data_IF_431293045642
#
_entry.id   IF_431293045642
#
_cell.length_a   1.000
_cell.length_b   1.000
_cell.length_c   1.000
_cell.angle_alpha   90.00
_cell.angle_beta   90.00
_cell.angle_gamma   90.00
#
_symmetry.space_group_name_H-M   'P 1'
#
loop_
_entity.id
_entity.type
_entity.pdbx_description
1 polymer ?
#
# COMPACT_ATOMS: atom_id res chain seq x y z
N UNK A 1 -9.73 -14.50 20.37
CA UNK A 1 -9.24 -13.83 19.57
C UNK A 1 -8.77 -12.87 19.47
N UNK A 2 -7.23 -12.48 19.02
CA UNK A 2 -6.55 -11.21 19.60
C UNK A 2 -7.30 -10.17 19.30
N UNK A 3 -6.97 -8.96 19.63
CA UNK A 3 -7.62 -7.25 19.68
C UNK A 3 -7.21 -7.13 18.02
N UNK A 4 -6.25 -7.12 17.84
CA UNK A 4 -6.04 -7.05 16.32
C UNK A 4 -7.18 -7.63 15.61
N UNK A 5 -7.54 -9.09 15.34
CA UNK A 5 -7.94 -9.78 14.44
C UNK A 5 -9.52 -9.28 15.00
N UNK A 6 -9.80 -8.64 16.04
CA UNK A 6 -11.09 -8.39 15.94
C UNK A 6 -11.26 -7.18 15.41
N UNK A 7 -10.51 -6.22 15.62
CA UNK A 7 -10.01 -5.10 14.78
C UNK A 7 -10.42 -4.91 12.89
N UNK A 8 -9.52 -5.97 13.10
CA UNK A 8 -9.47 -6.39 11.22
C UNK A 8 -10.71 -7.15 10.62
N UNK A 9 -11.58 -7.74 11.28
CA UNK A 9 -12.51 -8.43 10.75
C UNK A 9 -13.40 -7.00 10.76
N UNK A 10 -13.67 -6.68 11.77
CA UNK A 10 -15.06 -5.23 11.93
C UNK A 10 -14.39 -4.27 11.06
N UNK A 11 -13.17 -3.56 10.48
CA UNK A 11 -12.78 -3.18 9.37
C UNK A 11 -13.00 -3.42 7.88
N UNK A 12 -13.24 -4.59 8.42
CA UNK A 12 -12.78 -5.53 6.65
C UNK A 12 -14.64 -5.43 6.30
N UNK A 13 -15.60 -5.83 7.28
CA UNK A 13 -16.48 -5.95 7.18
C UNK A 13 -17.58 -4.07 6.65
N UNK A 14 -16.81 -3.41 7.41
CA UNK A 14 -17.10 -1.99 7.07
C UNK A 14 -16.43 -1.32 5.69
N UNK A 15 -15.70 -1.52 5.37
CA UNK A 15 -15.17 -1.19 4.28
C UNK A 15 -15.87 -2.42 2.87
N UNK A 16 -16.22 -3.46 3.08
CA UNK A 16 -16.93 -3.96 2.31
C UNK A 16 -18.35 -3.91 2.03
N UNK A 17 -18.97 -3.06 3.23
CA UNK A 17 -20.21 -2.80 3.05
C UNK A 17 -20.51 -1.46 2.21
N UNK A 18 -19.33 -0.66 2.30
CA UNK A 18 -18.95 0.44 0.84
C UNK A 18 -19.65 -0.14 -0.41
N UNK A 19 -20.38 0.51 -1.22
CA UNK A 19 -20.77 0.40 -2.61
C UNK A 19 -19.75 0.85 -3.82
N UNK A 20 -19.27 0.33 -4.62
CA UNK A 20 -18.64 0.54 -5.28
C UNK A 20 -18.54 1.57 -6.12
N UNK A 21 -19.79 2.85 -6.04
CA UNK A 21 -19.45 4.03 -6.59
C UNK A 21 -18.92 4.74 -4.99
N UNK A 22 -19.72 4.30 -3.58
CA UNK A 22 -18.78 4.82 -2.65
C UNK A 22 -17.17 4.90 -2.97
N UNK A 23 -16.67 3.72 -2.97
CA UNK A 23 -15.30 3.20 -2.96
C UNK A 23 -14.67 4.23 -4.07
N UNK A 24 -15.11 4.25 -5.51
CA UNK A 24 -14.62 4.82 -6.57
C UNK A 24 -14.62 6.13 -6.04
N UNK A 25 -15.78 6.80 -5.86
CA UNK A 25 -15.38 8.06 -5.59
C UNK A 25 -14.30 8.63 -4.22
N UNK A 26 -14.09 7.70 -2.48
CA UNK A 26 -13.41 8.09 -1.71
C UNK A 26 -11.80 7.55 -2.52
N UNK A 27 -11.34 6.64 -3.40
CA UNK A 27 -10.50 6.50 -3.57
C UNK A 27 -10.14 7.50 -4.59
N UNK A 28 -10.79 8.24 -5.69
CA UNK A 28 -10.49 9.51 -6.59
C UNK A 28 -9.79 10.62 -5.23
N UNK A 29 -10.55 11.08 -4.18
CA UNK A 29 -10.13 11.66 -3.50
C UNK A 29 -8.90 11.35 -2.84
N UNK A 30 -8.65 10.70 -2.33
CA UNK A 30 -7.13 9.81 -1.79
C UNK A 30 -6.40 10.14 -2.74
N UNK A 31 -6.49 9.85 -4.46
CA UNK A 31 -5.49 10.27 -5.39
C UNK A 31 -4.92 11.72 -5.21
N UNK A 32 -6.25 12.39 -5.35
CA UNK A 32 -6.28 14.06 -4.86
C UNK A 32 -4.93 14.28 -4.01
N UNK A 33 -4.92 13.75 -2.50
CA UNK A 33 -4.22 14.02 -1.32
C UNK A 33 -2.94 13.66 -1.77
N UNK A 34 -2.56 12.08 -1.83
CA UNK A 34 -1.53 11.60 -2.60
C UNK A 34 -0.68 12.41 -3.34
N UNK A 35 -0.93 13.16 -4.92
CA UNK A 35 -0.43 13.65 -5.43
C UNK A 35 -0.09 15.13 -5.08
N UNK A 36 -0.75 15.80 -4.69
CA UNK A 36 -0.05 16.89 -3.58
C UNK A 36 0.68 16.82 -2.82
N UNK A 37 1.17 15.60 -2.43
CA UNK A 37 2.23 15.43 -1.30
C UNK A 37 3.60 15.80 -2.25
N UNK A 38 4.24 16.44 -1.18
CA UNK A 38 5.72 16.84 -1.61
C UNK A 38 6.56 15.62 -2.17
N UNK A 39 6.57 14.70 -0.69
CA UNK A 39 7.36 13.47 -1.23
C UNK A 39 6.55 12.59 -2.81
N UNK A 40 5.47 12.80 -3.03
CA UNK A 40 5.52 11.99 -3.95
C UNK A 40 5.45 12.50 -4.88
N UNK A 41 5.77 14.04 -5.52
CA UNK A 41 6.17 14.93 -6.37
C UNK A 41 7.25 14.48 -6.67
N UNK A 42 8.52 14.34 -5.60
CA UNK A 42 9.91 14.62 -5.34
C UNK A 42 10.29 13.05 -5.76
N UNK A 43 9.50 11.69 -5.40
CA UNK A 43 9.53 10.54 -5.89
C UNK A 43 9.75 10.38 -7.21
N UNK A 44 11.07 9.56 -7.40
CA UNK A 44 11.00 8.81 -8.85
C UNK A 44 11.01 7.57 -8.77
N UNK A 45 10.82 7.03 -7.77
CA UNK A 45 10.25 5.83 -8.01
C UNK A 45 9.14 5.30 -6.68
N UNK A 46 7.73 4.97 -7.20
CA UNK A 46 6.84 4.33 -6.46
C UNK A 46 6.43 3.02 -6.20
N UNK A 47 6.37 2.97 -5.22
CA UNK A 47 6.22 1.12 -4.78
C UNK A 47 4.58 1.36 -4.47
N UNK A 48 4.01 0.29 -5.16
CA UNK A 48 2.48 0.73 -4.96
C UNK A 48 2.25 -0.97 -5.13
N UNK A 49 1.09 -1.16 -4.16
CA UNK A 49 0.49 -2.38 -3.84
C UNK A 49 -0.93 -2.79 -4.81
N UNK A 50 -1.52 -3.86 -5.46
CA UNK A 50 -2.20 -3.37 -6.53
C UNK A 50 -3.30 -4.18 -6.10
N UNK A 51 -4.46 -3.53 -6.17
CA UNK A 51 -5.42 -3.20 -5.08
C UNK A 51 -6.39 -3.99 -5.93
N UNK A 52 -7.02 -4.76 -4.59
CA UNK A 52 -8.23 -6.13 -5.09
C UNK A 52 -8.85 -6.24 -4.39
N UNK A 53 -10.34 -6.63 -4.56
CA UNK A 53 -11.68 -6.67 -3.93
C UNK A 53 -11.87 -5.38 -3.40
N UNK A 54 -12.39 -4.70 -1.92
CA UNK A 54 -12.77 -3.40 -1.58
C UNK A 54 -11.76 -2.80 -1.04
N UNK A 55 -10.24 -3.13 -1.48
CA UNK A 55 -9.50 -2.45 -1.53
C UNK A 55 -9.97 -0.79 -1.97
N UNK A 56 -9.16 0.53 -1.46
CA UNK A 56 -8.72 1.46 -1.86
C UNK A 56 -8.24 1.06 -3.44
N UNK A 57 -8.84 2.00 -4.53
CA UNK A 57 -8.08 1.31 -5.91
C UNK A 57 -6.96 2.26 -5.91
N UNK A 58 -5.98 1.18 -6.17
CA UNK A 58 -4.37 1.79 -6.79
C UNK A 58 -4.33 1.87 -8.67
N UNK A 59 -5.70 1.85 -9.42
CA UNK A 59 -5.04 1.70 -10.93
C UNK A 59 -4.77 2.88 -11.09
N UNK A 60 -5.54 4.34 -10.78
CA UNK A 60 -5.28 5.43 -10.89
C UNK A 60 -4.29 6.02 -10.64
N UNK A 61 -3.41 5.21 -9.21
CA UNK A 61 -2.11 6.20 -8.93
C UNK A 61 -1.04 5.20 -9.71
N UNK A 62 -0.99 3.70 -10.40
CA UNK A 62 -0.47 3.63 -11.05
C UNK A 62 -0.16 4.38 -12.55
N UNK A 63 -1.47 4.20 -13.23
CA UNK A 63 -1.91 4.75 -14.22
C UNK A 63 -1.13 6.62 -14.17
N UNK A 64 -1.46 7.40 -13.29
CA UNK A 64 -0.69 8.80 -12.79
C UNK A 64 0.63 8.58 -12.67
N UNK A 65 1.07 8.50 -12.06
CA UNK A 65 2.85 7.67 -12.00
C UNK A 65 3.41 7.76 -12.96
N UNK A 66 2.76 6.26 -13.58
CA UNK A 66 3.39 6.43 -15.00
C UNK A 66 3.11 7.72 -16.11
N UNK A 67 2.53 8.21 -16.06
CA UNK A 67 1.98 9.67 -16.62
C UNK A 67 2.98 10.51 -16.83
N UNK A 68 3.73 10.60 -15.23
CA UNK A 68 4.41 11.95 -14.85
C UNK A 68 5.79 11.21 -14.68
N UNK A 69 5.74 10.37 -15.72
CA UNK A 69 7.64 9.43 -15.77
C UNK A 69 8.28 8.47 -14.65
N UNK A 70 7.36 8.71 -13.94
CA UNK A 70 7.77 7.96 -12.57
C UNK A 70 7.95 6.45 -12.92
N UNK A 71 9.01 5.65 -12.15
CA UNK A 71 8.99 4.21 -12.08
C UNK A 71 8.16 3.54 -10.89
N UNK A 72 7.39 2.90 -11.54
CA UNK A 72 6.35 2.10 -10.38
C UNK A 72 6.54 0.75 -10.48
N UNK A 73 6.98 0.28 -9.30
CA UNK A 73 6.71 -1.23 -9.19
C UNK A 73 5.98 -1.74 -8.27
N UNK A 74 5.05 -3.06 -8.40
CA UNK A 74 4.21 -3.74 -8.09
C UNK A 74 4.79 -5.05 -7.07
N UNK A 75 4.53 -5.21 -5.84
CA UNK A 75 4.41 -6.45 -5.47
C UNK A 75 4.33 -7.85 -6.11
N UNK A 76 5.24 -9.10 -5.72
CA UNK A 76 4.58 -10.54 -5.86
C UNK A 76 5.23 -11.18 -4.47
N UNK A 77 4.61 -12.09 -4.29
CA UNK A 77 5.00 -12.95 -3.23
C UNK A 77 5.35 -14.05 -3.88
N UNK A 78 7.05 -14.33 -2.96
CA UNK A 78 7.76 -15.24 -3.70
C UNK A 78 7.94 -16.14 -2.28
N UNK A 79 7.06 -17.28 -1.64
CA UNK A 79 7.14 -17.82 -0.68
C UNK A 79 7.04 -17.23 0.91
N UNK A 80 7.79 -16.95 1.62
CA UNK A 80 7.18 -16.22 3.21
C UNK A 80 8.02 -15.04 2.36
N UNK A 81 8.63 -14.08 1.93
CA UNK A 81 8.85 -13.19 1.47
C UNK A 81 7.95 -12.08 -0.15
N UNK A 82 8.47 -10.71 0.14
CA UNK A 82 7.39 -10.07 -1.33
C UNK A 82 8.91 -9.42 -1.78
N UNK A 83 8.80 -9.28 -2.65
CA UNK A 83 9.74 -8.06 -4.00
C UNK A 83 8.63 -7.42 -4.27
N UNK A 84 9.18 -6.34 -5.41
CA UNK A 84 8.17 -5.00 -6.04
C UNK A 84 9.61 -5.10 -7.20
N UNK A 85 8.48 -5.52 -8.18
CA UNK A 85 9.03 -5.39 -9.89
C UNK A 85 8.46 -4.42 -10.49
N UNK A 86 9.27 -3.94 -11.46
CA UNK A 86 8.53 -2.70 -12.18
C UNK A 86 7.77 -3.20 -13.40
N UNK A 87 6.60 -2.40 -13.49
CA UNK A 87 5.73 -2.56 -14.06
C UNK A 87 5.46 -1.29 -15.33
N UNK A 88 4.92 -1.45 -16.39
CA UNK A 88 4.76 -0.47 -17.95
C UNK A 88 3.48 0.13 -17.71
N UNK A 89 2.53 -0.56 -17.41
CA UNK A 89 1.38 -0.78 -17.71
C UNK A 89 0.36 -1.32 -16.20
N UNK A 90 -0.57 -1.04 -16.24
CA UNK A 90 -1.35 -1.74 -15.33
C UNK A 90 -1.61 -3.03 -15.57
N UNK A 91 -1.40 -3.30 -17.57
CA UNK A 91 -2.07 -4.74 -17.86
C UNK A 91 -0.65 -5.68 -17.96
N UNK A 92 0.59 -5.28 -16.76
CA UNK A 92 1.42 -6.05 -16.70
C UNK A 92 1.41 -6.66 -15.60
N UNK A 93 0.15 -6.75 -14.72
CA UNK A 93 -0.46 -7.36 -13.76
C UNK A 93 -1.38 -8.41 -14.28
N UNK A 94 -1.22 -9.68 -13.77
CA UNK A 94 -1.77 -10.74 -13.74
C UNK A 94 -2.29 -11.65 -12.28
N UNK A 95 -2.92 -12.17 -12.31
CA UNK A 95 -3.72 -12.98 -11.23
C UNK A 95 -2.32 -13.92 -10.87
N UNK A 96 -2.12 -14.16 -9.02
CA UNK A 96 -0.98 -14.21 -8.73
C UNK A 96 -1.70 -15.08 -7.42
N UNK A 97 -0.96 -14.66 -6.15
CA UNK A 97 -1.00 -15.04 -5.24
C UNK A 97 -2.19 -14.63 -4.18
N UNK A 98 -3.14 -15.57 -3.75
CA UNK A 98 -4.42 -15.51 -3.16
C UNK A 98 -5.39 -14.18 -4.19
N UNK A 99 -5.25 -14.81 -5.51
CA UNK A 99 -6.17 -13.80 -6.60
C UNK A 99 -5.59 -12.26 -6.58
N UNK A 100 -4.63 -12.48 -5.95
CA UNK A 100 -4.07 -10.40 -6.01
C UNK A 100 -3.39 -10.54 -7.14
N UNK A 101 -3.56 -9.61 -7.80
CA UNK A 101 -2.82 -8.83 -9.15
C UNK A 101 -1.31 -8.86 -9.29
N UNK A 102 -0.66 -8.88 -9.63
CA UNK A 102 1.01 -9.21 -9.46
C UNK A 102 1.85 -9.40 -10.82
N UNK A 103 3.20 -8.65 -10.84
CA UNK A 103 4.01 -8.93 -12.04
C UNK A 103 4.36 -10.40 -11.99
N UNK A 104 4.42 -10.88 -13.25
CA UNK A 104 5.43 -11.95 -13.60
C UNK A 104 6.68 -12.14 -12.44
N UNK A 105 7.39 -11.19 -12.32
CA UNK A 105 8.66 -11.28 -11.92
C UNK A 105 9.57 -11.04 -12.85
N UNK A 106 9.82 -10.73 -13.92
CA UNK A 106 10.62 -11.10 -14.86
C UNK A 106 11.15 -10.00 -15.29
N UNK A 107 10.72 -8.90 -14.49
CA UNK A 107 11.27 -7.84 -14.89
C UNK A 107 12.19 -7.14 -13.98
N UNK A 108 12.54 -5.89 -14.12
CA UNK A 108 13.37 -5.25 -13.30
C UNK A 108 12.70 -5.24 -11.82
N UNK A 109 13.76 -5.62 -10.73
CA UNK A 109 13.17 -5.84 -9.11
C UNK A 109 13.58 -4.37 -8.61
N UNK A 110 12.72 -4.07 -7.95
CA UNK A 110 13.11 -2.65 -7.03
C UNK A 110 14.63 -2.91 -6.56
N UNK A 111 15.43 -2.10 -6.30
CA UNK A 111 16.41 -2.07 -5.20
C UNK A 111 16.28 -0.15 -4.78
N UNK A 112 16.92 -0.66 -3.55
CA UNK A 112 16.59 0.53 -2.65
C UNK A 112 17.67 1.80 -3.57
N UNK A 113 16.59 3.60 -2.85
CA UNK A 113 16.88 4.11 -3.49
C UNK A 113 16.19 5.33 -2.72
N UNK A 114 17.23 6.34 -2.76
CA UNK A 114 16.58 7.37 -1.66
C UNK A 114 14.57 7.97 -1.96
N UNK A 115 14.40 8.21 -3.72
CA UNK A 115 13.97 9.06 -3.98
C UNK A 115 12.61 8.08 -3.92
N UNK A 116 12.29 7.09 -3.24
CA UNK A 116 11.21 6.29 -3.20
C UNK A 116 10.04 6.88 -1.92
N UNK A 117 8.63 6.59 -2.86
CA UNK A 117 7.78 6.27 -2.17
C UNK A 117 6.54 5.26 -2.10
N UNK A 118 6.45 5.12 -1.01
CA UNK A 118 6.10 3.19 -0.89
C UNK A 118 4.45 3.53 -0.31
N UNK A 119 3.34 2.79 -0.87
CA UNK A 119 1.97 3.15 -0.66
C UNK A 119 1.77 1.67 0.09
N UNK A 120 1.28 1.57 1.48
CA UNK A 120 1.33 0.53 2.08
C UNK A 120 -0.53 0.04 1.68
N UNK A 121 -0.49 -0.84 1.48
CA UNK A 121 -2.52 -1.87 1.90
C UNK A 121 -2.43 -1.90 3.53
N UNK A 122 -3.88 -1.46 4.17
CA UNK A 122 -4.22 -2.65 5.48
C UNK A 122 -5.08 -2.62 5.46
N UNK A 123 -5.78 -3.19 6.84
CA UNK A 123 -7.11 -3.27 7.32
C UNK A 123 -7.59 -2.23 7.97
N UNK A 124 -6.95 -1.97 8.95
CA UNK A 124 -6.91 -1.08 9.91
C UNK A 124 -5.99 -0.04 10.02
N UNK A 125 -6.41 1.61 10.31
CA UNK A 125 -5.09 2.37 10.12
C UNK A 125 -5.61 3.35 11.34
N UNK A 126 -4.50 4.01 11.82
CA UNK A 126 -4.83 5.03 13.37
C UNK A 126 -4.04 6.55 12.50
N UNK A 127 -4.42 7.34 13.01
CA UNK A 127 -3.77 8.55 12.78
C UNK A 127 -2.14 8.53 13.32
N UNK A 128 -1.92 8.08 14.13
CA UNK A 128 -0.47 7.78 14.45
C UNK A 128 -0.12 7.47 13.80
N UNK A 129 -0.25 6.61 12.30
CA UNK A 129 0.33 5.56 10.93
C UNK A 129 0.62 4.20 11.66
N UNK A 130 0.04 3.49 12.93
CA UNK A 130 0.12 2.47 13.25
C UNK A 130 -0.88 1.85 11.96
N UNK A 131 -0.82 0.39 12.08
CA UNK A 131 -1.25 -0.38 10.60
C UNK A 131 -1.65 -1.32 11.20
N UNK A 132 -2.79 -2.30 10.75
CA UNK A 132 -2.84 -3.85 11.10
C UNK A 132 -3.00 -4.00 9.08
N UNK A 133 -2.38 -5.33 9.00
CA UNK A 133 -2.45 -5.38 8.06
C UNK A 133 -3.15 -6.92 7.84
N UNK A 134 -3.00 -8.11 7.02
CA UNK A 134 -3.92 -8.81 6.04
C UNK A 134 -3.34 -10.60 7.24
N UNK A 135 -2.18 -9.86 7.91
CA UNK A 135 -1.60 -11.38 8.83
C UNK A 135 -0.46 -11.65 8.68
N UNK A 136 0.14 -11.35 6.93
CA UNK A 136 1.10 -11.99 6.71
C UNK A 136 2.27 -11.55 7.02
N UNK A 137 2.75 -10.23 6.99
CA UNK A 137 3.50 -9.69 8.02
C UNK A 137 4.27 -9.06 6.64
N UNK A 138 4.17 -9.14 5.05
CA UNK A 138 4.83 -9.53 4.64
C UNK A 138 5.15 -7.69 4.53
N UNK A 139 4.84 -7.11 4.67
CA UNK A 139 5.08 -5.20 4.69
C UNK A 139 5.92 -4.76 5.38
N UNK A 140 5.75 -5.77 7.06
CA UNK A 140 6.45 -4.74 7.68
C UNK A 140 8.10 -5.74 7.61
N UNK A 141 8.27 -7.12 7.26
CA UNK A 141 9.40 -7.64 6.87
C UNK A 141 9.93 -6.88 5.81
N UNK A 142 9.36 -6.34 4.68
CA UNK A 142 9.92 -5.95 3.82
C UNK A 142 10.50 -4.57 4.06
N UNK A 143 10.00 -3.92 4.69
CA UNK A 143 10.24 -2.59 5.09
C UNK A 143 11.50 -2.74 6.21
N UNK A 144 11.65 -3.68 6.79
CA UNK A 144 12.44 -4.11 7.95
C UNK A 144 14.07 -4.54 7.28
N UNK A 145 13.33 -4.92 6.16
CA UNK A 145 15.10 -5.40 5.44
C UNK A 145 15.43 -4.68 4.54
N UNK A 146 14.95 -3.47 4.99
CA UNK A 146 15.69 -1.80 4.04
C UNK A 146 16.49 -0.80 4.95
N UNK A 147 18.06 -1.03 4.27
CA UNK A 147 18.86 -0.43 4.74
C UNK A 147 18.68 0.83 5.34
N UNK A 148 18.99 1.70 6.68
CA UNK A 148 18.72 3.15 6.65
C UNK A 148 19.88 3.81 6.11
N UNK A 149 20.95 3.25 6.01
CA UNK A 149 21.80 4.06 5.04
C UNK A 149 21.69 4.23 3.37
N UNK A 150 20.79 3.84 3.07
CA UNK A 150 20.13 4.34 1.95
C UNK A 150 19.33 4.97 1.33
N UNK A 151 18.87 5.37 2.59
CA UNK A 151 17.35 6.75 3.17
C UNK A 151 16.09 5.32 3.23
N UNK A 152 15.13 5.68 4.02
CA UNK A 152 14.22 4.65 4.05
C UNK A 152 13.12 5.36 3.15
N UNK A 153 12.14 4.62 2.55
CA UNK A 153 10.83 5.27 1.68
C UNK A 153 10.58 5.78 2.37
N UNK A 154 9.67 6.93 2.00
CA UNK A 154 8.59 7.70 2.36
C UNK A 154 7.22 6.69 2.49
N UNK A 155 6.83 6.47 2.96
CA UNK A 155 5.38 5.52 3.51
C UNK A 155 4.41 6.07 3.61
N UNK A 156 3.30 5.89 2.92
CA UNK A 156 2.05 6.30 2.79
C UNK A 156 1.40 4.84 2.88
N UNK A 157 0.00 4.93 3.91
CA UNK A 157 -0.89 4.38 4.02
C UNK A 157 -2.16 4.90 3.69
N UNK A 158 -2.81 4.38 2.59
CA UNK A 158 -3.94 4.56 2.20
C UNK A 158 -5.24 3.77 2.92
N UNK A 159 -6.29 4.34 3.04
CA UNK A 159 -7.51 3.66 3.46
C UNK A 159 -8.52 4.96 3.50
N UNK A 160 -9.94 3.80 3.52
CA UNK A 160 -11.21 4.57 3.39
C UNK A 160 -11.51 4.93 4.83
N UNK A 161 -12.22 6.14 5.43
CA UNK A 161 -12.25 6.69 7.25
C UNK A 161 -13.17 5.17 7.88
N UNK A 162 -13.80 4.47 6.94
CA UNK A 162 -14.42 3.62 7.82
C UNK A 162 -13.43 3.11 8.35
N UNK A 163 -11.84 3.03 7.88
CA UNK A 163 -10.86 1.74 8.41
C UNK A 163 -10.38 2.29 9.34
N UNK A 164 -10.01 3.60 9.94
CA UNK A 164 -9.42 4.17 10.92
C UNK A 164 -10.19 3.59 12.30
N UNK A 165 -9.21 3.09 12.89
CA UNK A 165 -9.60 3.39 14.69
C UNK A 165 -9.15 4.18 15.51
N UNK A 166 -9.10 4.42 16.54
CA UNK A 166 -8.61 5.53 17.61
C UNK A 166 -7.37 5.81 17.92
N UNK A 167 -7.00 4.42 18.32
CA UNK A 167 -5.48 3.68 18.60
C UNK A 167 -5.50 2.22 18.51
N UNK A 168 -4.60 2.09 17.95
CA UNK A 168 -3.78 0.72 17.50
C UNK A 168 -2.51 0.34 18.52
N UNK A 169 -2.97 -0.74 19.36
CA UNK A 169 -1.50 -1.26 19.72
C UNK A 169 -0.60 -1.65 18.73
N UNK A 170 0.40 -1.03 18.74
CA UNK A 170 1.88 -1.33 18.11
C UNK A 170 2.36 -2.55 18.57
N UNK A 171 2.93 -3.78 17.69
CA UNK A 171 3.34 -5.05 17.87
C UNK A 171 4.70 -4.30 17.64
N UNK A 172 6.14 -5.13 18.31
CA UNK A 172 7.47 -4.85 18.47
C UNK A 172 7.86 -5.03 17.23
N UNK A 173 7.51 -5.64 16.26
CA UNK A 173 8.12 -5.42 14.76
C UNK A 173 7.51 -4.93 13.74
N UNK A 174 6.19 -4.21 14.25
CA UNK A 174 5.58 -2.83 13.04
C UNK A 174 6.11 -1.71 13.22
N UNK A 175 6.17 -1.31 11.73
CA UNK A 175 6.73 -0.25 11.31
C UNK A 175 5.86 1.11 11.17
N UNK A 176 5.50 1.79 11.69
CA UNK A 176 4.76 3.17 11.21
C UNK A 176 4.75 3.72 9.93
N UNK A 177 3.47 4.52 9.38
CA UNK A 177 3.56 4.97 8.02
C UNK A 177 3.77 6.33 8.56
N UNK A 178 4.94 7.14 7.57
CA UNK A 178 5.00 8.49 8.03
C UNK A 178 3.35 9.30 7.86
N UNK A 179 2.44 8.58 6.66
CA UNK A 179 1.51 9.73 6.75
C UNK A 179 0.22 8.87 6.28
N UNK A 180 -0.40 8.78 6.79
CA UNK A 180 -2.07 7.84 6.25
C UNK A 180 -3.30 9.23 5.87
N UNK A 181 -3.33 8.81 4.64
CA UNK A 181 -4.43 9.00 3.72
C UNK A 181 -5.86 8.47 3.77
N UNK A 182 -6.92 9.47 3.80
CA UNK A 182 -8.33 8.51 3.94
C UNK A 182 -9.12 9.33 3.37
N UNK A 183 -10.38 8.77 3.05
CA UNK A 183 -11.75 9.59 2.85
C UNK A 183 -12.93 8.64 3.11
#
# INVERSE_FOLDING_TARGET
ESEHGLLRREKLAQRSALTFEQRKEKSGRILIQLVDLPEYRKARSILCYASFGSEVSTREVIVQSLSLQKQVFCPKVEGNRMRFFRIDSPEDLAEGFRNIPEPDGKSQVYRESPDTLIIVPGTVFDRMGHRIGYGGGYYDRFLSGLSESAGRPFTVGICFACQLAEKIRPQPHDIPMDRVLFS
#
